data_IF_994148807267
#
_entry.id   IF_994148807267
#
_cell.length_a   1.000
_cell.length_b   1.000
_cell.length_c   1.000
_cell.angle_alpha   90.00
_cell.angle_beta   90.00
_cell.angle_gamma   90.00
#
_symmetry.space_group_name_H-M   'P 1'
#
loop_
_entity.id
_entity.type
_entity.pdbx_description
1 polymer ?
#
# COMPACT_ATOMS: atom_id res chain seq x y z
N UNK A 1 9.62 6.04 29.05
CA UNK A 1 9.34 6.74 28.22
C UNK A 1 9.46 5.86 26.60
N UNK A 2 8.33 5.54 26.47
CA UNK A 2 8.16 5.30 25.28
C UNK A 2 6.88 4.96 24.57
N UNK A 3 5.98 6.06 24.13
CA UNK A 3 5.47 6.34 23.18
C UNK A 3 5.55 7.57 22.29
N UNK A 4 5.73 7.96 21.41
CA UNK A 4 6.24 8.48 20.61
C UNK A 4 6.54 8.40 18.63
N UNK A 5 5.93 7.25 18.18
CA UNK A 5 5.89 6.76 17.53
C UNK A 5 4.40 6.63 16.89
N UNK A 6 3.85 7.47 16.37
CA UNK A 6 2.42 7.79 15.44
C UNK A 6 2.76 7.62 14.11
N UNK A 7 2.21 6.90 13.31
CA UNK A 7 2.71 6.60 12.18
C UNK A 7 1.99 8.13 11.48
N UNK A 8 2.66 9.17 11.48
CA UNK A 8 2.17 10.73 11.05
C UNK A 8 2.05 10.13 9.96
N UNK A 9 2.55 9.59 8.44
CA UNK A 9 1.95 9.88 7.44
C UNK A 9 2.64 8.38 6.92
N UNK A 10 2.33 6.84 6.82
CA UNK A 10 3.36 5.44 5.91
C UNK A 10 2.76 5.47 4.53
N UNK A 11 1.77 6.08 3.61
CA UNK A 11 1.94 6.05 2.74
C UNK A 11 2.46 6.48 1.23
N UNK A 12 2.81 6.00 0.26
CA UNK A 12 3.11 6.85 -0.96
C UNK A 12 2.37 8.10 -1.15
N UNK A 13 2.71 9.08 -1.34
CA UNK A 13 1.83 10.29 -2.28
C UNK A 13 1.54 10.26 -3.86
N UNK A 14 0.66 10.78 -4.15
CA UNK A 14 0.35 10.32 -5.59
C UNK A 14 0.14 11.84 -6.00
N UNK A 15 1.01 13.01 -6.60
CA UNK A 15 0.37 14.39 -7.12
C UNK A 15 0.25 14.09 -9.05
N UNK A 16 -1.72 14.66 -8.50
CA UNK A 16 -2.10 14.07 -10.45
C UNK A 16 -1.42 15.46 -10.95
N UNK A 17 -1.08 14.83 -12.18
CA UNK A 17 -0.53 15.56 -13.70
C UNK A 17 -1.86 15.46 -14.45
N UNK A 18 -2.47 16.44 -14.68
CA UNK A 18 -3.60 16.22 -15.91
C UNK A 18 -2.97 15.79 -17.25
N UNK A 19 -3.67 14.37 -17.52
CA UNK A 19 -2.91 14.52 -19.16
C UNK A 19 -4.83 14.69 -19.94
N UNK A 20 -4.01 15.55 -20.85
CA UNK A 20 -5.09 16.21 -21.72
C UNK A 20 -5.58 15.12 -23.19
N UNK A 21 -6.19 14.40 -23.50
CA UNK A 21 -6.28 13.84 -24.41
C UNK A 21 -6.26 14.94 -25.96
N UNK A 22 -5.48 14.46 -27.27
CA UNK A 22 -6.43 14.26 -27.69
C UNK A 22 -5.81 13.37 -29.17
N UNK A 23 -6.56 12.85 -30.63
CA UNK A 23 -6.52 12.56 -31.36
C UNK A 23 -5.63 11.68 -32.40
N UNK A 24 -4.93 10.79 -32.28
CA UNK A 24 -4.61 9.89 -33.43
C UNK A 24 -4.95 9.19 -34.13
N UNK A 25 -5.40 10.08 -35.69
CA UNK A 25 -5.57 9.45 -36.91
C UNK A 25 -3.87 8.92 -37.67
N UNK A 26 -3.93 7.88 -38.09
CA UNK A 26 -3.75 7.01 -39.08
C UNK A 26 -2.26 7.60 -39.85
N UNK A 27 -0.96 6.83 -39.97
CA UNK A 27 -0.74 5.57 -40.99
C UNK A 27 0.47 6.58 -41.83
N UNK A 28 1.63 5.49 -41.99
CA UNK A 28 2.35 5.38 -43.01
C UNK A 28 3.56 6.12 -42.82
N UNK A 29 4.78 6.15 -43.26
CA UNK A 29 6.20 5.97 -44.12
C UNK A 29 6.68 6.91 -44.43
N UNK A 30 8.37 7.56 -44.39
CA UNK A 30 9.63 7.49 -45.34
C UNK A 30 10.25 8.38 -44.68
N UNK A 31 11.83 7.42 -45.76
CA UNK A 31 13.30 8.37 -45.27
C UNK A 31 12.94 9.54 -45.83
N UNK A 32 14.34 10.13 -45.13
CA UNK A 32 14.84 11.47 -45.54
C UNK A 32 15.76 12.15 -44.58
N UNK A 33 17.38 12.10 -45.00
CA UNK A 33 18.55 13.14 -44.04
C UNK A 33 18.08 14.35 -44.70
N UNK A 34 18.49 15.51 -44.21
CA UNK A 34 19.25 16.71 -44.24
C UNK A 34 19.49 17.43 -42.59
N UNK A 35 20.96 17.89 -42.91
CA UNK A 35 21.34 18.85 -41.78
C UNK A 35 20.66 20.49 -41.34
N UNK A 36 21.11 20.39 -40.34
CA UNK A 36 21.55 21.81 -39.44
C UNK A 36 20.14 22.92 -39.36
N UNK A 37 19.58 23.90 -38.92
CA UNK A 37 20.56 24.48 -37.66
C UNK A 37 19.99 25.25 -36.22
N UNK A 38 20.45 24.86 -35.15
CA UNK A 38 19.90 26.10 -34.00
C UNK A 38 19.28 26.44 -32.97
N UNK A 39 19.01 26.65 -32.13
CA UNK A 39 18.39 27.22 -30.59
C UNK A 39 16.91 27.34 -30.77
N UNK A 40 16.75 26.35 -29.14
CA UNK A 40 17.60 26.37 -27.85
C UNK A 40 15.84 26.60 -26.65
N UNK A 41 16.11 25.49 -26.39
CA UNK A 41 14.97 25.76 -24.78
C UNK A 41 15.24 24.30 -24.14
N UNK A 42 15.51 24.36 -22.83
CA UNK A 42 16.18 23.61 -21.99
C UNK A 42 14.62 22.47 -21.25
N UNK A 43 15.48 21.63 -21.59
CA UNK A 43 14.53 20.55 -21.26
C UNK A 43 14.43 20.60 -19.43
N UNK A 44 13.71 20.57 -18.96
CA UNK A 44 13.33 20.25 -17.42
C UNK A 44 12.63 19.23 -17.51
N UNK A 45 13.02 18.37 -16.52
CA UNK A 45 11.97 16.82 -16.40
C UNK A 45 11.32 17.17 -15.63
N UNK A 46 9.81 16.48 -15.86
CA UNK A 46 8.74 16.33 -14.71
C UNK A 46 8.91 15.35 -14.09
N UNK A 47 9.58 14.91 -13.65
CA UNK A 47 9.63 13.60 -12.73
C UNK A 47 10.20 13.46 -11.01
N UNK A 48 10.09 14.88 -10.93
CA UNK A 48 10.67 15.32 -9.20
C UNK A 48 9.54 14.50 -8.34
N UNK A 49 8.49 14.98 -8.15
CA UNK A 49 7.46 14.99 -7.08
C UNK A 49 6.67 14.09 -6.53
N UNK A 50 7.30 12.75 -7.37
CA UNK A 50 6.61 11.26 -6.68
C UNK A 50 7.21 10.50 -6.09
N UNK A 51 8.51 11.10 -6.46
CA UNK A 51 10.19 10.00 -6.18
C UNK A 51 9.93 10.76 -4.58
N UNK A 52 9.59 12.12 -4.41
CA UNK A 52 9.93 12.67 -2.65
C UNK A 52 9.13 12.15 -1.59
N UNK A 53 7.71 11.44 -2.25
CA UNK A 53 7.04 10.88 -1.34
C UNK A 53 7.29 9.34 -0.90
N UNK A 54 7.36 8.66 -1.56
CA UNK A 54 7.92 7.60 -1.85
C UNK A 54 9.83 7.03 -0.88
N UNK A 55 10.10 8.32 -1.42
CA UNK A 55 11.66 8.24 -0.25
C UNK A 55 10.85 8.91 1.02
N UNK A 56 9.96 9.72 1.43
CA UNK A 56 9.89 9.92 2.60
C UNK A 56 9.37 8.89 3.54
N UNK A 57 8.78 7.63 2.64
CA UNK A 57 7.86 6.89 3.21
C UNK A 57 9.38 5.42 3.19
N UNK A 58 10.35 5.69 2.56
CA UNK A 58 11.42 5.05 2.78
C UNK A 58 12.29 5.20 4.31
N UNK A 59 12.38 6.18 4.32
CA UNK A 59 13.13 7.15 5.39
C UNK A 59 12.75 7.15 7.02
N UNK A 60 11.42 6.89 7.17
CA UNK A 60 10.36 6.44 7.66
C UNK A 60 10.75 4.76 8.67
N UNK A 61 10.33 4.11 6.98
CA UNK A 61 10.94 2.79 7.85
C UNK A 61 12.32 2.61 8.08
N UNK A 62 13.04 3.08 7.28
CA UNK A 62 14.16 2.95 7.90
C UNK A 62 14.73 3.61 9.48
N UNK A 63 14.20 4.35 9.92
CA UNK A 63 14.13 4.81 11.12
C UNK A 63 13.93 3.99 12.12
N UNK A 64 12.44 3.27 11.39
CA UNK A 64 12.17 2.10 12.89
C UNK A 64 13.39 0.79 12.99
N UNK A 65 14.21 0.93 14.00
CA UNK A 65 15.32 0.08 14.32
C UNK A 65 14.59 -1.27 14.25
N UNK A 66 15.45 -2.42 13.85
CA UNK A 66 15.37 -3.59 14.13
C UNK A 66 13.78 -4.57 13.46
N UNK A 67 13.10 -3.68 12.38
CA UNK A 67 12.22 -3.69 11.89
C UNK A 67 12.46 -5.20 10.66
N UNK A 68 11.74 -6.58 10.32
CA UNK A 68 11.90 -7.13 9.32
C UNK A 68 11.01 -6.29 7.90
N UNK A 69 10.55 -4.83 7.81
CA UNK A 69 10.15 -4.03 7.34
C UNK A 69 11.57 -3.47 6.35
N UNK A 70 12.09 -3.18 7.64
CA UNK A 70 13.70 -2.56 6.95
C UNK A 70 14.09 -3.74 6.13
N UNK A 71 14.66 -4.20 6.76
CA UNK A 71 15.61 -5.57 6.22
C UNK A 71 15.12 -5.95 4.41
N UNK A 72 13.73 -6.34 4.77
CA UNK A 72 13.36 -6.46 3.44
C UNK A 72 13.50 -5.52 2.53
N UNK A 73 13.15 -4.31 2.70
CA UNK A 73 13.26 -3.30 1.91
C UNK A 73 14.61 -3.28 1.67
N UNK A 74 16.16 -2.73 2.10
CA UNK A 74 17.31 -2.86 2.41
C UNK A 74 17.41 -3.93 1.20
N UNK A 75 17.07 -5.22 1.47
CA UNK A 75 17.34 -6.57 0.42
C UNK A 75 16.79 -6.01 -1.06
N UNK A 76 15.70 -5.48 -1.13
CA UNK A 76 15.02 -5.12 -2.39
C UNK A 76 15.63 -4.47 -3.05
N UNK A 77 15.91 -2.80 -2.49
CA UNK A 77 16.86 -2.00 -3.00
C UNK A 77 18.42 -2.24 -3.01
N UNK A 78 18.84 -3.34 -3.05
CA UNK A 78 20.57 -3.10 -3.67
C UNK A 78 21.09 -2.42 -2.69
N UNK A 79 21.39 -1.80 -1.58
CA UNK A 79 22.18 -1.33 -0.72
C UNK A 79 23.37 -2.01 0.03
N UNK A 80 23.17 -3.35 -0.65
CA UNK A 80 24.26 -4.11 -0.38
C UNK A 80 25.36 -5.00 -1.01
N UNK A 81 26.46 -4.32 -1.18
CA UNK A 81 27.62 -5.00 -1.99
C UNK A 81 27.30 -7.17 -1.99
N UNK A 82 27.23 -7.61 -2.36
CA UNK A 82 27.66 -9.35 -3.03
C UNK A 82 26.99 -9.84 -1.74
N UNK A 83 26.37 -10.99 -1.91
CA UNK A 83 26.14 -11.96 -1.21
C UNK A 83 24.53 -11.71 -0.93
N UNK A 84 23.63 -11.55 -1.16
CA UNK A 84 22.14 -11.23 -0.81
C UNK A 84 21.48 -12.66 -1.80
N UNK A 85 21.24 -13.65 -1.01
CA UNK A 85 21.07 -14.84 -1.27
C UNK A 85 19.53 -14.56 -2.09
N UNK A 86 19.55 -14.47 -3.62
CA UNK A 86 18.55 -13.73 -4.16
C UNK A 86 16.64 -14.52 -4.05
N UNK A 87 17.15 -16.17 -3.73
CA UNK A 87 15.91 -16.64 -2.97
C UNK A 87 15.26 -16.32 -1.94
N UNK A 88 15.67 -15.45 -1.38
CA UNK A 88 14.93 -15.43 0.18
C UNK A 88 13.64 -14.20 -0.15
N UNK A 89 13.54 -12.90 -1.53
CA UNK A 89 13.11 -12.16 -2.16
C UNK A 89 12.71 -12.61 -2.91
N UNK A 90 12.20 -13.34 -3.84
CA UNK A 90 11.98 -13.31 -5.44
C UNK A 90 10.70 -13.62 -5.16
N UNK A 91 9.67 -13.49 -3.71
CA UNK A 91 8.32 -13.53 -4.02
C UNK A 91 7.89 -12.64 -2.59
N UNK A 92 8.84 -11.63 -2.54
CA UNK A 92 8.50 -10.61 -1.61
C UNK A 92 7.97 -9.74 -2.31
N UNK A 93 6.91 -8.92 -2.37
CA UNK A 93 6.26 -8.24 -2.91
C UNK A 93 6.87 -6.80 -3.16
N UNK A 94 7.01 -6.82 -1.11
CA UNK A 94 7.12 -5.08 -0.87
C UNK A 94 6.50 -5.32 1.11
N UNK A 95 6.43 -4.55 1.51
CA UNK A 95 5.82 -3.60 2.97
C UNK A 95 4.65 -3.08 2.55
N UNK A 96 3.42 -3.24 2.83
CA UNK A 96 2.28 -2.58 2.99
C UNK A 96 2.06 -1.19 2.43
N UNK A 97 3.17 -0.26 3.60
CA UNK A 97 3.15 1.11 3.54
C UNK A 97 3.81 1.48 2.19
N UNK A 98 4.68 0.84 1.10
CA UNK A 98 5.21 0.77 -0.06
C UNK A 98 4.32 0.39 -1.08
N UNK A 99 3.25 -0.24 -1.13
CA UNK A 99 2.63 -0.91 -1.78
C UNK A 99 1.37 -0.43 -2.80
N UNK A 100 1.13 1.21 -2.26
CA UNK A 100 -0.23 1.35 -2.22
C UNK A 100 0.30 2.92 -2.45
N UNK A 101 -0.30 4.27 -3.26
CA UNK A 101 -0.25 5.62 -2.84
C UNK A 101 -1.49 6.19 -2.61
N UNK A 102 -1.81 7.06 -1.74
CA UNK A 102 -3.03 7.43 -1.90
C UNK A 102 -2.27 9.13 -2.34
N UNK A 103 -3.45 9.98 -2.67
CA UNK A 103 -3.72 11.28 -2.92
C UNK A 103 -3.40 12.37 -2.19
N UNK A 104 -4.06 12.31 -1.21
CA UNK A 104 -4.67 13.09 0.23
C UNK A 104 -3.60 12.73 1.03
N UNK A 105 -2.79 13.77 1.48
CA UNK A 105 -1.60 13.66 3.03
C UNK A 105 -2.71 12.99 4.11
N UNK A 106 -3.72 13.57 4.32
CA UNK A 106 -5.15 14.34 5.42
C UNK A 106 -5.61 12.24 5.36
N UNK A 107 -6.29 11.77 3.97
CA UNK A 107 -6.46 10.74 3.85
C UNK A 107 -5.14 9.53 4.17
N UNK A 108 -4.21 9.60 4.20
CA UNK A 108 -2.84 8.85 4.00
C UNK A 108 -2.69 8.23 5.26
N UNK A 109 -2.75 9.66 6.32
CA UNK A 109 -2.56 9.85 7.50
C UNK A 109 -3.62 9.22 8.34
N UNK A 110 -4.79 9.39 7.87
CA UNK A 110 -6.26 8.67 8.62
C UNK A 110 -6.08 6.63 8.31
N UNK A 111 -5.87 6.71 7.06
CA UNK A 111 -5.90 5.18 6.73
C UNK A 111 -4.43 4.66 7.39
N UNK A 112 -3.28 5.17 7.54
CA UNK A 112 -2.36 4.83 8.39
C UNK A 112 -2.61 4.54 9.78
N UNK A 113 -2.83 5.48 10.37
CA UNK A 113 -3.75 5.21 11.78
C UNK A 113 -4.43 4.40 11.99
N UNK A 114 -5.83 4.20 10.72
CA UNK A 114 -6.64 2.98 11.02
C UNK A 114 -6.08 1.75 10.90
N UNK A 115 -4.77 1.52 10.24
CA UNK A 115 -4.05 -0.16 10.43
C UNK A 115 -3.67 -0.35 11.29
N UNK A 116 -2.91 0.82 11.94
CA UNK A 116 -1.54 0.87 12.69
C UNK A 116 -0.19 0.75 12.33
N UNK A 117 0.68 0.67 12.91
CA UNK A 117 2.17 0.16 12.94
C UNK A 117 2.48 -1.04 12.29
N UNK A 118 1.96 -2.40 13.01
CA UNK A 118 2.01 -3.41 12.68
C UNK A 118 1.79 -3.62 11.10
N UNK A 119 0.23 -3.17 10.80
CA UNK A 119 -0.05 -3.25 9.29
C UNK A 119 0.56 -3.00 8.67
N UNK A 120 0.57 -1.74 8.78
CA UNK A 120 1.79 -0.97 7.63
C UNK A 120 3.02 -1.08 7.33
N UNK A 121 4.00 -2.03 8.45
CA UNK A 121 4.87 -2.80 7.91
C UNK A 121 4.82 -4.14 8.38
N UNK A 122 3.65 -4.56 7.66
CA UNK A 122 3.69 -6.21 7.47
C UNK A 122 4.19 -6.10 6.00
N UNK A 123 5.08 -7.43 5.71
CA UNK A 123 5.88 -7.94 4.70
C UNK A 123 4.55 -8.55 3.82
N UNK A 124 4.37 -8.66 2.11
CA UNK A 124 3.66 -8.86 1.96
C UNK A 124 4.37 -9.72 0.82
N UNK A 125 3.93 -11.26 0.81
CA UNK A 125 4.74 -11.97 -0.18
C UNK A 125 3.51 -12.78 -1.27
N UNK A 126 3.87 -13.41 -2.12
CA UNK A 126 2.54 -14.32 -3.30
C UNK A 126 2.59 -15.49 -2.51
N UNK A 127 3.48 -16.40 -2.23
CA UNK A 127 3.25 -17.30 -1.71
C UNK A 127 3.80 -18.06 -0.96
N UNK A 128 2.84 -19.26 0.18
CA UNK A 128 3.53 -19.46 1.92
C UNK A 128 4.83 -19.90 1.59
N UNK A 129 5.44 -20.49 0.67
CA UNK A 129 6.85 -20.87 0.32
C UNK A 129 7.65 -19.70 0.80
N UNK A 130 7.12 -18.57 0.46
CA UNK A 130 8.18 -17.34 1.15
C UNK A 130 7.96 -17.61 2.52
N UNK A 131 7.09 -18.05 2.77
CA UNK A 131 7.25 -17.30 4.48
C UNK A 131 7.96 -18.28 5.33
N UNK A 132 8.42 -19.41 4.79
CA UNK A 132 9.22 -20.84 5.02
C UNK A 132 11.03 -19.90 5.14
N UNK A 133 11.17 -19.29 3.88
CA UNK A 133 12.04 -18.66 3.79
C UNK A 133 12.86 -17.23 4.24
N UNK A 134 11.16 -16.51 5.17
CA UNK A 134 11.76 -15.40 5.82
C UNK A 134 12.27 -15.94 7.10
N UNK A 135 10.91 -16.89 8.10
CA UNK A 135 11.46 -17.80 9.31
C UNK A 135 11.31 -19.24 9.11
N UNK A 136 13.03 -19.75 8.80
CA UNK A 136 13.07 -20.98 8.82
C UNK A 136 13.27 -21.42 10.57
N UNK A 137 12.68 -22.67 10.47
CA UNK A 137 12.56 -23.38 11.52
C UNK A 137 13.36 -24.63 11.71
N UNK A 138 14.24 -24.63 12.88
CA UNK A 138 14.69 -26.48 12.86
C UNK A 138 13.49 -27.42 13.29
N UNK A 139 13.68 -28.67 12.73
CA UNK A 139 12.89 -30.02 13.42
C UNK A 139 12.25 -29.93 14.84
N UNK A 140 12.87 -29.01 15.39
CA UNK A 140 12.39 -28.76 17.21
C UNK A 140 11.24 -27.79 17.15
N UNK A 141 11.13 -26.56 16.20
CA UNK A 141 9.74 -25.94 16.19
C UNK A 141 10.97 -24.64 16.60
N UNK A 142 11.93 -25.08 16.93
CA UNK A 142 12.54 -23.66 17.21
C UNK A 142 13.14 -23.15 15.72
N UNK A 143 13.17 -21.39 15.67
CA UNK A 143 13.35 -20.35 14.86
C UNK A 143 15.00 -20.54 14.60
N UNK A 144 15.58 -20.79 13.31
CA UNK A 144 17.01 -20.55 12.72
C UNK A 144 16.98 -19.58 12.61
N UNK A 145 17.96 -18.63 13.93
CA UNK A 145 18.66 -17.40 13.93
C UNK A 145 19.65 -16.83 12.78
N UNK A 146 20.31 -18.31 12.32
CA UNK A 146 21.60 -18.32 11.20
C UNK A 146 20.73 -18.10 9.93
N UNK A 147 19.59 -18.49 9.58
CA UNK A 147 18.93 -17.91 8.16
C UNK A 147 18.38 -17.05 8.19
N UNK A 148 17.05 -17.01 6.90
CA UNK A 148 16.00 -15.67 6.41
C UNK A 148 16.34 -14.68 6.69
N UNK A 149 15.20 -13.94 7.60
CA UNK A 149 15.45 -12.59 8.13
C UNK A 149 16.39 -12.58 8.79
N UNK A 150 16.70 -13.18 9.88
CA UNK A 150 17.48 -13.19 11.09
C UNK A 150 19.04 -13.84 10.46
N UNK A 151 19.04 -14.01 10.04
CA UNK A 151 20.47 -14.44 8.92
C UNK A 151 21.36 -13.71 7.39
N UNK A 152 19.94 -13.26 7.18
CA UNK A 152 20.25 -12.14 5.93
C UNK A 152 20.72 -10.34 6.57
N UNK A 153 21.73 -10.01 6.67
CA UNK A 153 22.24 -8.81 6.76
C UNK A 153 22.40 -8.42 8.97
N UNK A 154 22.12 -10.07 9.39
CA UNK A 154 22.04 -10.42 11.06
C UNK A 154 23.65 -9.08 11.76
N UNK A 155 24.74 -9.15 10.83
CA UNK A 155 25.51 -8.46 11.03
C UNK A 155 25.81 -7.01 10.26
N UNK A 156 24.78 -6.64 9.98
CA UNK A 156 24.84 -5.16 9.80
C UNK A 156 24.23 -4.11 10.58
N UNK A 157 23.25 -4.62 10.71
CA UNK A 157 22.19 -4.16 11.70
C UNK A 157 22.83 -4.06 13.01
N UNK A 158 22.05 -2.95 13.91
CA UNK A 158 22.92 -2.77 15.33
C UNK A 158 22.42 -3.85 16.37
N UNK A 159 21.30 -4.41 15.99
CA UNK A 159 20.53 -5.51 16.85
C UNK A 159 20.11 -6.41 15.92
N UNK A 160 19.92 -7.73 16.40
CA UNK A 160 19.32 -8.95 15.62
C UNK A 160 17.55 -8.67 15.70
N UNK A 161 17.09 -9.34 14.94
CA UNK A 161 15.96 -8.96 14.52
C UNK A 161 15.23 -9.92 15.46
N UNK A 162 14.74 -8.52 16.32
CA UNK A 162 13.85 -9.84 18.01
C UNK A 162 12.49 -9.11 18.04
N UNK A 163 11.79 -10.16 17.82
CA UNK A 163 10.34 -10.22 17.75
C UNK A 163 9.43 -10.72 16.45
N UNK A 164 7.99 -10.72 16.75
CA UNK A 164 7.10 -10.80 15.77
C UNK A 164 7.43 -9.87 14.54
N UNK A 165 6.86 -10.31 13.38
CA UNK A 165 6.45 -9.56 12.11
C UNK A 165 5.20 -10.22 11.59
N UNK A 166 4.55 -9.44 10.95
CA UNK A 166 3.31 -9.94 10.01
C UNK A 166 3.64 -10.30 8.95
N UNK A 167 3.22 -11.26 8.09
CA UNK A 167 3.34 -11.46 6.82
C UNK A 167 1.84 -11.86 6.57
N UNK A 168 1.63 -11.06 4.96
CA UNK A 168 0.33 -11.84 4.28
C UNK A 168 1.24 -12.19 3.28
N UNK A 169 0.45 -13.84 3.16
CA UNK A 169 0.32 -14.20 2.08
C UNK A 169 -0.68 -14.18 0.84
N UNK A 170 -0.40 -13.57 -0.02
CA UNK A 170 -1.32 -13.59 -1.30
C UNK A 170 -2.77 -15.04 -1.74
N UNK A 171 -1.67 -16.07 -1.87
CA UNK A 171 -2.21 -17.14 -1.74
C UNK A 171 -3.13 -17.96 -0.81
N UNK A 172 -2.50 -17.27 0.18
CA UNK A 172 -3.34 -17.43 2.01
C UNK A 172 -4.82 -16.96 1.89
N UNK A 173 -4.85 -15.84 1.41
CA UNK A 173 -6.01 -14.56 2.01
C UNK A 173 -7.37 -15.60 0.82
N UNK A 174 -8.00 -15.15 1.45
CA UNK A 174 -9.44 -14.93 0.36
C UNK A 174 -9.87 -13.89 -0.27
N UNK A 175 -9.60 -13.57 -1.24
CA UNK A 175 -9.91 -12.53 -2.12
C UNK A 175 -10.92 -12.01 -2.29
N UNK A 176 -11.44 -10.50 -2.62
CA UNK A 176 -12.58 -9.85 -3.06
C UNK A 176 -13.21 -11.09 -4.86
N UNK A 177 -14.29 -11.27 -4.36
CA UNK A 177 -14.97 -11.90 -5.47
C UNK A 177 -16.04 -11.26 -7.06
N UNK A 178 -16.61 -10.42 -6.04
CA UNK A 178 -16.91 -9.23 -6.99
C UNK A 178 -16.35 -8.96 -8.26
N UNK A 179 -17.14 -7.90 -8.72
CA UNK A 179 -16.75 -7.76 -10.49
C UNK A 179 -15.78 -6.17 -9.93
N UNK A 180 -15.18 -5.73 -10.94
CA UNK A 180 -14.50 -4.48 -10.72
C UNK A 180 -15.20 -3.25 -11.83
N UNK A 181 -14.74 -2.06 -11.67
CA UNK A 181 -15.26 -0.96 -12.15
C UNK A 181 -15.00 -1.17 -13.83
N UNK A 182 -16.15 -1.30 -14.61
CA UNK A 182 -15.82 -1.49 -16.22
C UNK A 182 -14.85 -0.35 -16.79
N UNK A 183 -14.10 -0.65 -16.89
CA UNK A 183 -13.13 0.79 -17.68
C UNK A 183 -12.13 0.95 -17.04
N UNK A 184 -12.22 0.98 -16.05
CA UNK A 184 -11.37 1.47 -14.94
C UNK A 184 -9.51 1.34 -15.04
N UNK A 185 -9.13 1.95 -15.07
CA UNK A 185 -7.23 1.65 -15.03
C UNK A 185 -6.89 1.65 -13.81
N UNK A 186 -7.37 1.33 -12.86
CA UNK A 186 -7.03 1.53 -11.70
C UNK A 186 -7.91 0.40 -11.05
N UNK A 187 -8.30 -0.58 -11.53
CA UNK A 187 -9.06 -1.60 -11.04
C UNK A 187 -10.11 -1.63 -10.18
N UNK A 188 -10.41 -0.40 -10.13
CA UNK A 188 -11.55 -0.06 -8.45
C UNK A 188 -12.61 -1.34 -8.70
N UNK A 189 -12.82 -1.66 -7.03
CA UNK A 189 -13.83 -2.95 -7.15
C UNK A 189 -14.76 -2.31 -6.98
N UNK A 190 -16.19 -3.14 -8.33
CA UNK A 190 -17.29 -2.62 -7.96
C UNK A 190 -18.20 -2.65 -6.63
N UNK A 191 -18.21 -2.08 -5.57
CA UNK A 191 -18.45 -2.31 -4.39
C UNK A 191 -20.14 -1.75 -4.43
N UNK A 192 -20.68 -2.07 -4.00
CA UNK A 192 -22.47 -1.73 -3.48
C UNK A 192 -22.23 -0.46 -2.86
N UNK A 193 -23.06 0.71 -3.03
CA UNK A 193 -22.76 2.08 -2.05
C UNK A 193 -23.95 1.81 -1.23
N UNK A 194 -23.30 2.62 0.01
CA UNK A 194 -24.26 2.04 1.17
C UNK A 194 -26.05 2.86 1.08
N UNK A 195 -26.70 2.38 1.49
CA UNK A 195 -28.00 3.14 0.98
C UNK A 195 -28.89 2.99 2.61
N UNK A 196 -29.58 4.03 2.85
CA UNK A 196 -30.49 4.49 4.27
C UNK A 196 -31.53 3.43 3.65
N UNK A 197 -32.41 3.45 4.71
CA UNK A 197 -33.90 2.75 5.10
C UNK A 197 -34.43 3.39 3.69
N UNK A 198 -34.57 4.62 2.98
CA UNK A 198 -35.27 5.05 2.59
C UNK A 198 -35.03 5.31 0.75
N UNK A 199 -33.75 4.08 0.62
CA UNK A 199 -33.22 3.74 -0.52
C UNK A 199 -31.83 5.20 -0.60
N UNK A 200 -31.62 6.19 -0.01
CA UNK A 200 -30.92 6.90 -0.67
C UNK A 200 -29.43 6.59 -0.22
N UNK A 201 -28.52 6.75 -0.86
CA UNK A 201 -26.75 6.80 -0.54
C UNK A 201 -26.20 7.86 0.90
N UNK A 202 -25.68 7.86 1.61
CA UNK A 202 -25.68 8.20 2.94
C UNK A 202 -25.17 9.81 2.57
N UNK A 203 -25.34 10.80 3.17
CA UNK A 203 -24.99 12.35 2.30
C UNK A 203 -23.63 11.92 3.27
N UNK A 204 -22.39 12.27 2.31
CA UNK A 204 -21.32 12.84 2.87
C UNK A 204 -19.94 11.35 2.44
N UNK A 205 -21.24 10.54 1.50
CA UNK A 205 -20.21 9.20 1.52
C UNK A 205 -19.62 9.49 0.01
N UNK A 206 -17.88 9.55 0.43
CA UNK A 206 -17.31 9.76 -0.77
C UNK A 206 -16.91 8.00 -1.64
N UNK A 207 -15.90 6.85 -0.90
CA UNK A 207 -16.26 6.17 -1.92
C UNK A 207 -15.51 5.14 -0.67
N UNK A 208 -15.24 3.72 -0.48
CA UNK A 208 -14.49 3.11 -0.02
C UNK A 208 -12.80 3.12 0.18
N UNK A 209 -12.65 2.96 1.28
CA UNK A 209 -10.69 3.40 0.89
C UNK A 209 -10.36 2.53 -0.11
N UNK A 210 -10.77 1.07 -0.35
CA UNK A 210 -9.66 0.42 -1.09
C UNK A 210 -9.71 1.33 -2.32
N UNK A 211 -10.75 1.47 -2.69
CA UNK A 211 -10.88 2.00 -4.17
C UNK A 211 -10.16 3.72 -3.91
N UNK A 212 -9.57 3.72 -2.87
CA UNK A 212 -8.86 5.33 -3.22
C UNK A 212 -7.29 5.21 -2.70
N UNK A 213 -6.62 4.40 -2.96
CA UNK A 213 -5.80 3.60 -2.87
C UNK A 213 -5.16 3.71 -4.41
N UNK A 214 -4.16 4.16 -4.92
CA UNK A 214 -3.23 4.20 -6.09
C UNK A 214 -2.55 2.55 -6.01
N UNK A 215 -2.87 2.20 -7.46
CA UNK A 215 -1.76 0.65 -7.03
C UNK A 215 -1.21 0.45 -8.41
N UNK A 216 0.05 0.50 -8.59
CA UNK A 216 0.68 0.64 -9.48
C UNK A 216 0.37 -1.09 -10.87
N UNK A 217 0.36 -0.44 -12.00
CA UNK A 217 0.24 -1.34 -12.81
C UNK A 217 0.79 -3.07 -12.72
N UNK A 218 2.03 -2.85 -12.23
CA UNK A 218 3.14 -3.99 -12.14
C UNK A 218 2.34 -4.93 -11.12
N UNK A 219 1.64 -4.38 -10.10
CA UNK A 219 0.62 -4.79 -8.96
C UNK A 219 -0.80 -4.81 -9.19
N UNK A 220 -0.84 -4.31 -10.29
CA UNK A 220 -2.75 -4.50 -10.35
C UNK A 220 -3.69 -5.59 -10.79
N UNK A 221 -2.54 -6.61 -11.50
CA UNK A 221 -2.94 -8.17 -11.82
C UNK A 221 -1.97 -9.00 -12.02
N UNK A 222 -2.38 -10.51 -11.81
CA UNK A 222 -1.26 -11.89 -12.29
C UNK A 222 -0.71 -11.53 -10.73
N UNK A 223 -0.52 -11.26 -10.13
CA UNK A 223 -0.11 -11.33 -8.26
C UNK A 223 -0.56 -13.14 -8.01
N UNK A 224 -1.62 -13.28 -7.86
CA UNK A 224 -1.79 -14.71 -7.96
C UNK A 224 -1.88 -15.99 -9.14
N UNK A 225 -2.07 -16.68 -8.71
CA UNK A 225 -2.62 -18.46 -9.72
C UNK A 225 -4.00 -18.10 -10.36
N UNK A 226 -4.94 -17.13 -9.93
CA UNK A 226 -6.01 -16.74 -10.26
C UNK A 226 -5.78 -15.40 -11.34
N UNK A 227 -4.82 -15.00 -11.48
CA UNK A 227 -5.12 -13.98 -11.99
C UNK A 227 -4.93 -12.26 -11.25
N UNK A 228 -5.30 -12.07 -10.05
CA UNK A 228 -5.72 -11.11 -9.10
C UNK A 228 -4.53 -10.19 -9.07
N UNK A 229 -4.52 -8.98 -8.41
CA UNK A 229 -3.92 -8.00 -8.18
C UNK A 229 -3.73 -7.30 -6.73
N UNK A 230 -3.22 -6.81 -6.14
CA UNK A 230 -3.31 -6.30 -4.82
C UNK A 230 -4.43 -5.65 -4.22
N UNK A 231 -5.08 -5.15 -4.67
CA UNK A 231 -6.53 -4.38 -4.71
C UNK A 231 -7.63 -5.70 -4.13
N UNK A 232 -7.90 -6.47 -5.07
CA UNK A 232 -8.62 -7.81 -5.09
C UNK A 232 -8.48 -8.45 -3.53
N UNK A 233 -7.01 -8.48 -2.93
CA UNK A 233 -6.26 -9.37 -2.50
C UNK A 233 -5.69 -8.74 -0.80
N UNK A 234 -4.60 -8.60 -0.75
CA UNK A 234 -4.10 -7.63 0.56
C UNK A 234 -4.77 -6.61 0.77
N UNK A 235 -4.77 -5.40 0.10
CA UNK A 235 -5.85 -3.96 0.30
C UNK A 235 -7.49 -4.74 0.33
N UNK A 236 -8.21 -5.81 0.23
CA UNK A 236 -9.01 -6.11 0.54
C UNK A 236 -9.07 -6.62 1.63
N UNK A 237 -8.22 -7.29 2.24
CA UNK A 237 -8.27 -8.22 3.38
C UNK A 237 -8.02 -7.22 4.17
N UNK A 238 -7.21 -5.93 4.04
CA UNK A 238 -7.06 -5.22 5.47
C UNK A 238 -8.16 -4.48 5.50
N UNK A 239 -8.87 -3.99 4.11
CA UNK A 239 -9.99 -2.72 4.90
C UNK A 239 -11.18 -3.44 4.35
N UNK A 240 -11.38 -4.11 3.84
CA UNK A 240 -12.56 -4.78 3.39
C UNK A 240 -13.88 -3.81 3.02
N UNK A 241 -15.08 -3.60 3.11
CA UNK A 241 -15.72 -2.74 3.16
C UNK A 241 -15.63 -1.13 3.48
N UNK A 242 -14.40 -0.53 4.28
CA UNK A 242 -14.05 0.11 5.06
C UNK A 242 -14.76 1.58 4.28
N UNK A 243 -15.81 2.10 4.56
CA UNK A 243 -16.58 3.52 4.45
C UNK A 243 -15.95 5.19 4.72
N UNK A 244 -15.29 5.94 3.72
CA UNK A 244 -14.71 7.04 3.32
C UNK A 244 -15.83 7.89 3.92
N UNK A 245 -15.95 9.14 4.53
CA UNK A 245 -17.13 10.47 5.03
C UNK A 245 -16.27 11.48 4.55
N UNK A 246 -16.91 12.36 4.85
CA UNK A 246 -16.43 14.04 4.86
C UNK A 246 -16.61 14.62 5.97
N UNK A 247 -17.20 14.22 6.71
CA UNK A 247 -17.42 14.87 8.18
C UNK A 247 -17.73 13.67 9.41
N UNK A 248 -17.76 13.44 10.76
CA UNK A 248 -18.16 12.78 11.71
C UNK A 248 -19.33 12.72 11.91
N UNK A 249 -20.11 14.01 11.89
CA UNK A 249 -21.41 13.83 11.76
C UNK A 249 -22.11 13.00 10.76
N UNK A 250 -21.44 13.13 9.08
CA UNK A 250 -22.62 12.69 8.39
C UNK A 250 -22.65 10.98 8.13
N UNK A 251 -20.99 10.93 8.98
CA UNK A 251 -20.63 9.35 9.39
C UNK A 251 -21.24 8.47 9.99
N UNK A 252 -21.71 9.57 11.45
CA UNK A 252 -22.52 8.77 12.58
C UNK A 252 -23.94 8.59 12.15
N UNK A 253 -24.88 9.49 11.38
CA UNK A 253 -25.87 9.56 10.55
C UNK A 253 -26.08 8.26 9.46
N UNK A 254 -25.08 7.98 8.72
CA UNK A 254 -24.63 6.66 8.03
C UNK A 254 -24.51 5.21 9.04
N UNK A 255 -24.49 5.41 10.23
CA UNK A 255 -24.32 4.04 10.95
C UNK A 255 -25.18 2.97 10.79
N UNK A 256 -26.54 3.10 10.44
CA UNK A 256 -27.67 2.17 10.08
C UNK A 256 -27.33 1.03 8.60
N UNK A 257 -26.50 1.81 8.08
CA UNK A 257 -26.07 1.11 6.81
C UNK A 257 -24.45 0.65 6.39
N UNK A 258 -24.07 0.71 7.36
CA UNK A 258 -22.94 0.17 7.56
C UNK A 258 -22.50 -1.36 7.72
N UNK A 259 -21.61 -2.50 7.30
CA UNK A 259 -21.11 -3.14 7.67
C UNK A 259 -19.88 -3.50 8.50
N UNK A 260 -19.05 -2.98 8.43
CA UNK A 260 -17.31 -3.11 8.39
C UNK A 260 -17.21 -1.73 9.36
N UNK A 261 -16.44 -0.83 8.53
CA UNK A 261 -15.68 0.42 9.66
C UNK A 261 -16.04 1.11 8.78
N UNK A 262 -15.89 2.33 9.39
CA UNK A 262 -16.12 3.82 8.71
C UNK A 262 -14.98 5.21 9.20
N UNK A 263 -14.69 5.77 8.40
CA UNK A 263 -13.84 6.95 8.91
C UNK A 263 -14.29 8.40 8.16
N UNK A 264 -14.06 9.10 9.02
CA UNK A 264 -14.23 10.57 8.19
C UNK A 264 -12.92 11.83 8.11
N UNK A 265 -12.64 12.65 7.19
CA UNK A 265 -11.81 13.16 6.61
C UNK A 265 -11.64 14.51 8.23
N UNK A 266 -12.56 14.55 9.08
CA UNK A 266 -12.39 15.22 10.38
C UNK A 266 -11.62 14.54 11.41
N UNK A 267 -11.46 13.21 11.23
CA UNK A 267 -10.74 12.29 11.92
C UNK A 267 -11.89 11.58 12.86
N UNK A 268 -12.57 11.44 12.77
CA UNK A 268 -13.49 9.81 13.21
C UNK A 268 -13.01 8.80 12.50
N UNK A 269 -13.21 7.90 13.56
CA UNK A 269 -12.68 6.29 13.03
C UNK A 269 -14.07 5.58 13.95
N UNK A 270 -14.05 4.61 13.14
CA UNK A 270 -15.07 3.03 13.65
C UNK A 270 -14.41 2.00 12.79
N UNK A 271 -14.03 1.02 14.26
CA UNK A 271 -13.66 0.27 13.34
C UNK A 271 -14.03 -1.11 13.07
N UNK A 272 -15.04 -1.33 13.73
CA UNK A 272 -16.40 -2.19 13.67
C UNK A 272 -17.26 -1.67 14.47
N UNK A 273 -18.88 -1.85 13.55
CA UNK A 273 -19.81 -1.54 14.45
C UNK A 273 -20.08 -2.17 15.54
N UNK A 274 -20.41 -0.46 16.52
CA UNK A 274 -20.01 -0.98 18.12
C UNK A 274 -18.84 -0.85 18.86
N UNK A 275 -17.60 -0.79 17.85
CA UNK A 275 -16.25 0.05 18.07
C UNK A 275 -16.14 1.20 17.77
N UNK A 276 -16.05 2.10 19.09
CA UNK A 276 -15.34 3.50 18.45
C UNK A 276 -14.28 3.84 18.95
N UNK A 277 -13.38 4.51 18.57
CA UNK A 277 -11.92 4.80 19.03
C UNK A 277 -12.31 7.34 19.34
N UNK A 278 -12.86 7.03 20.32
CA UNK A 278 -12.92 8.25 20.89
C UNK A 278 -11.40 8.89 21.18
N UNK A 279 -10.86 10.60 20.55
CA UNK A 279 -10.14 11.11 20.62
C UNK A 279 -9.40 12.42 19.57
N UNK A 280 -8.16 12.93 20.51
CA UNK A 280 -7.65 13.49 19.40
C UNK A 280 -6.50 12.90 19.10
N UNK A 281 -6.76 12.70 17.62
CA UNK A 281 -5.47 11.97 16.90
C UNK A 281 -3.99 12.51 16.81
N UNK A 282 -4.32 14.43 17.21
CA UNK A 282 -3.29 14.82 17.32
C UNK A 282 -2.63 15.12 19.01
N UNK A 283 -1.29 14.15 18.76
CA UNK A 283 0.22 14.88 19.40
C UNK A 283 1.40 14.23 18.62
#
# INVERSE_FOLDING_TARGET
MLFGFLPKQMWIHSSLSQCFINPTTTTTTSLGKYHSSSIGAQVENGNLDGSQSEEKTIAQISQIENSAARVVYELKNGHTDQASNPSLINNVLGVVATLGKVEDDNLSRIFSEYLGLDHMLAIVCKSNESIKHLEPYYQKGKINKSSGLHGGLGSSFSKPLDGRFLVICLEDLRPYVGELAAGDPQKKLALPKPRLPNGTCPSGFIDFDVNMINVEIANSSCLTASGLGLRETSFYSLFSCLQVYKTRTEMMSALPCMSDGALSLDGGMIKRTGFFSPGSSFR
#
